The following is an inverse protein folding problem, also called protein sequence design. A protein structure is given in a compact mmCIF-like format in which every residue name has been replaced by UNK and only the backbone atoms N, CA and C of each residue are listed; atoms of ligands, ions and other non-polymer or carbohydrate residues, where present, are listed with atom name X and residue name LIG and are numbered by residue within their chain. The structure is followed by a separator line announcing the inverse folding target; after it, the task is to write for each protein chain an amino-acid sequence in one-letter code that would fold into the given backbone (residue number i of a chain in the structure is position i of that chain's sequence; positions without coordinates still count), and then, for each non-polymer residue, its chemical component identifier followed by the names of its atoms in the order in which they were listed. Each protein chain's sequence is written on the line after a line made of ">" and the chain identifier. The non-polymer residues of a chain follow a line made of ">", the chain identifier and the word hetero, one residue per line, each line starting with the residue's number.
data_IF_747166355011
#
_entry.id   IF_747166355011
#
_cell.length_a   1.000
_cell.length_b   1.000
_cell.length_c   1.000
_cell.angle_alpha   90.00
_cell.angle_beta   90.00
_cell.angle_gamma   90.00
#
_symmetry.space_group_name_H-M   'P 1'
#
loop_
_entity.id
_entity.type
_entity.pdbx_description
1 polymer ?
#
# COMPACT_ATOMS: atom_id res chain seq x y z
N UNK A 1 67.01 -32.79 -43.19
CA UNK A 1 65.68 -32.97 -43.34
C UNK A 1 65.06 -32.51 -42.42
N UNK A 2 64.41 -30.97 -42.34
CA UNK A 2 62.91 -30.25 -41.44
C UNK A 2 61.67 -31.51 -40.83
N UNK A 3 61.58 -30.91 -39.84
CA UNK A 3 60.06 -31.36 -39.07
C UNK A 3 59.76 -30.92 -38.58
N UNK A 4 58.89 -29.58 -38.95
CA UNK A 4 58.05 -28.41 -38.16
C UNK A 4 57.22 -29.28 -36.59
N UNK A 5 57.66 -28.12 -36.11
CA UNK A 5 56.48 -28.36 -34.97
C UNK A 5 55.01 -27.61 -35.33
N UNK A 6 54.44 -28.78 -34.18
CA UNK A 6 53.20 -28.09 -34.92
C UNK A 6 52.28 -28.34 -33.48
N UNK A 7 51.85 -26.38 -32.83
CA UNK A 7 52.05 -26.14 -31.15
C UNK A 7 49.90 -26.27 -31.79
N UNK A 8 49.47 -26.73 -31.01
CA UNK A 8 47.93 -26.85 -31.01
C UNK A 8 47.52 -26.11 -30.33
N UNK A 9 46.70 -25.27 -30.56
CA UNK A 9 46.55 -24.30 -30.04
C UNK A 9 45.18 -24.41 -30.09
N UNK A 10 44.50 -24.52 -28.75
CA UNK A 10 42.76 -24.69 -27.88
C UNK A 10 42.59 -23.61 -28.59
N UNK A 11 41.39 -23.42 -29.53
CA UNK A 11 40.38 -22.30 -29.59
C UNK A 11 39.47 -22.30 -28.73
N UNK A 12 39.29 -21.36 -27.64
CA UNK A 12 37.90 -21.18 -26.55
C UNK A 12 37.18 -20.32 -27.84
N UNK A 13 35.91 -20.88 -27.71
CA UNK A 13 34.87 -20.11 -28.05
C UNK A 13 34.67 -18.99 -27.57
N UNK A 14 34.40 -17.82 -27.99
CA UNK A 14 33.96 -16.31 -27.46
C UNK A 14 32.72 -16.07 -27.73
N UNK A 15 32.30 -16.64 -26.22
CA UNK A 15 30.73 -16.49 -25.93
C UNK A 15 30.54 -14.77 -26.08
N UNK A 16 30.13 -14.07 -27.03
CA UNK A 16 29.24 -12.86 -26.99
C UNK A 16 27.96 -13.22 -26.15
N UNK A 17 28.31 -12.40 -25.02
CA UNK A 17 27.05 -11.73 -24.27
C UNK A 17 26.71 -10.61 -24.59
N UNK A 18 25.49 -11.02 -25.62
CA UNK A 18 24.88 -9.64 -26.08
C UNK A 18 24.46 -8.49 -24.46
N UNK A 19 25.19 -7.99 -24.17
CA UNK A 19 24.62 -7.04 -23.63
C UNK A 19 23.27 -6.31 -23.48
N UNK A 20 21.82 -6.69 -22.93
CA UNK A 20 20.82 -6.20 -23.15
C UNK A 20 20.90 -4.64 -22.87
N UNK A 21 20.74 -4.23 -23.41
CA UNK A 21 20.59 -2.32 -23.26
C UNK A 21 19.04 -2.10 -22.88
N UNK A 22 18.13 -2.10 -21.83
CA UNK A 22 17.35 -1.20 -21.67
C UNK A 22 17.32 0.46 -21.58
N UNK A 23 16.44 0.73 -22.32
CA UNK A 23 16.03 1.86 -22.55
C UNK A 23 15.74 2.82 -21.23
N UNK A 24 16.25 3.54 -20.32
CA UNK A 24 15.21 3.60 -19.01
C UNK A 24 15.21 5.18 -19.14
N UNK A 25 13.98 5.27 -19.19
CA UNK A 25 13.11 6.79 -19.57
C UNK A 25 12.75 7.59 -18.02
N UNK A 26 13.53 8.85 -17.65
CA UNK A 26 12.95 9.63 -16.23
C UNK A 26 11.31 9.80 -16.25
N UNK A 27 11.23 9.23 -15.16
CA UNK A 27 9.92 9.89 -14.29
C UNK A 27 10.04 10.95 -13.21
N UNK A 28 9.68 12.36 -13.71
CA UNK A 28 9.64 13.55 -12.82
C UNK A 28 9.39 13.90 -11.76
N UNK A 29 8.07 12.91 -11.28
CA UNK A 29 7.69 12.75 -9.85
C UNK A 29 7.27 11.02 -9.59
N UNK A 30 7.02 10.58 -9.88
CA UNK A 30 7.05 8.86 -10.06
C UNK A 30 6.04 9.45 -8.76
N UNK A 31 5.04 9.56 -8.27
CA UNK A 31 4.40 8.90 -6.88
C UNK A 31 3.72 11.05 -6.51
N UNK A 32 3.34 10.74 -5.11
CA UNK A 32 2.93 11.83 -4.85
C UNK A 32 2.46 11.33 -3.29
N UNK A 33 1.78 12.17 -2.04
CA UNK A 33 1.94 12.16 -1.01
C UNK A 33 0.86 13.26 -0.38
N UNK A 34 -0.14 12.90 0.70
CA UNK A 34 -1.45 13.58 0.91
C UNK A 34 -1.03 13.11 2.53
N UNK A 35 -1.64 14.18 3.21
CA UNK A 35 -1.60 14.26 4.80
C UNK A 35 -3.54 14.73 5.16
N UNK A 36 -4.05 13.88 6.04
CA UNK A 36 -5.15 14.62 6.51
C UNK A 36 -5.10 14.28 7.65
N UNK A 37 -5.57 15.23 8.73
CA UNK A 37 -5.74 15.47 10.54
C UNK A 37 -7.10 15.46 10.36
N UNK A 38 -7.55 14.67 11.74
CA UNK A 38 -8.84 14.96 12.68
C UNK A 38 -8.29 14.71 13.98
N UNK A 39 -9.85 15.40 14.99
CA UNK A 39 -9.89 15.27 16.29
C UNK A 39 -11.33 14.76 16.64
N UNK A 40 -10.91 13.38 17.59
CA UNK A 40 -12.01 12.85 17.59
C UNK A 40 -12.08 12.77 19.50
N UNK A 41 -13.49 12.93 20.19
CA UNK A 41 -13.35 12.92 21.33
C UNK A 41 -13.30 11.60 21.69
N UNK A 42 -12.93 10.47 21.23
CA UNK A 42 -12.30 9.51 21.82
C UNK A 42 -11.26 9.39 22.51
N UNK A 43 -10.46 8.48 23.38
CA UNK A 43 -9.05 8.41 23.62
C UNK A 43 -8.51 7.30 23.03
N UNK A 44 -7.10 7.61 23.10
CA UNK A 44 -6.60 6.83 22.02
C UNK A 44 -6.47 5.06 21.86
N UNK A 45 -7.03 4.40 23.48
CA UNK A 45 -7.49 3.11 23.55
C UNK A 45 -8.22 2.76 22.78
N UNK A 46 -9.60 3.54 22.29
CA UNK A 46 -11.03 3.60 21.69
C UNK A 46 -10.57 4.03 20.38
N UNK A 47 -9.82 4.73 20.07
CA UNK A 47 -9.76 5.24 18.60
C UNK A 47 -7.99 4.25 17.91
N UNK A 48 -7.34 3.00 18.75
CA UNK A 48 -6.47 2.58 18.21
C UNK A 48 -7.31 1.14 18.10
N UNK A 49 -8.65 0.84 18.97
CA UNK A 49 -9.76 -0.34 18.48
C UNK A 49 -10.29 -0.49 17.64
N UNK A 50 -10.64 0.65 16.97
CA UNK A 50 -11.88 1.29 16.23
C UNK A 50 -10.77 0.95 14.61
N UNK A 51 -9.63 1.83 14.37
CA UNK A 51 -8.65 1.79 13.53
C UNK A 51 -8.51 0.52 13.42
N UNK A 52 -8.03 -1.06 14.04
CA UNK A 52 -7.60 -1.99 13.65
C UNK A 52 -9.05 -2.89 13.26
N UNK A 53 -10.42 -2.28 13.22
CA UNK A 53 -11.45 -2.81 12.64
C UNK A 53 -12.22 -2.42 11.83
N UNK A 54 -11.25 -2.74 10.20
CA UNK A 54 -11.37 -1.92 8.98
C UNK A 54 -13.08 -2.01 8.69
N UNK A 55 -13.63 -3.26 8.73
CA UNK A 55 -14.95 -3.24 8.50
C UNK A 55 -16.45 -2.14 9.13
N UNK A 56 -15.36 -1.27 9.86
CA UNK A 56 -16.60 0.07 10.40
C UNK A 56 -16.76 1.14 10.16
N UNK A 57 -15.24 1.37 9.23
CA UNK A 57 -14.76 2.77 8.16
C UNK A 57 -14.38 2.54 7.18
N UNK A 58 -14.22 1.58 6.30
CA UNK A 58 -13.32 1.11 5.14
C UNK A 58 -14.77 1.54 4.41
N UNK A 59 -14.75 2.43 2.96
CA UNK A 59 -15.63 2.73 2.00
C UNK A 59 -15.33 1.98 0.80
N UNK A 60 -13.81 1.30 0.19
CA UNK A 60 -14.05 0.81 -0.89
C UNK A 60 -13.80 -0.69 -0.73
N UNK A 61 -14.35 -1.15 -1.13
CA UNK A 61 -14.40 -2.49 -1.28
C UNK A 61 -14.65 -3.22 -2.92
N UNK A 62 -13.87 -4.90 -2.64
CA UNK A 62 -14.12 -5.35 -3.89
C UNK A 62 -15.37 -5.84 -4.27
N UNK A 63 -15.86 -6.44 -3.04
CA UNK A 63 -16.80 -7.51 -2.24
C UNK A 63 -18.04 -6.46 -2.39
N UNK A 64 -18.22 -5.23 -2.24
CA UNK A 64 -19.39 -4.43 -2.04
C UNK A 64 -19.71 -4.38 -0.46
N UNK A 65 -18.47 -4.96 0.10
CA UNK A 65 -19.39 -5.45 1.71
C UNK A 65 -17.94 -4.97 2.48
N UNK A 66 -18.35 -4.30 3.32
CA UNK A 66 -16.78 -3.83 4.32
C UNK A 66 -16.92 -5.22 5.25
N UNK A 67 -17.93 -5.83 5.49
CA UNK A 67 -17.91 -6.60 6.97
C UNK A 67 -16.82 -7.99 6.15
N UNK A 68 -16.52 -8.14 4.75
CA UNK A 68 -15.79 -9.00 4.17
C UNK A 68 -14.25 -8.49 4.55
N UNK A 69 -13.71 -7.37 5.42
CA UNK A 69 -12.57 -6.94 5.19
C UNK A 69 -11.76 -7.26 7.24
N UNK A 70 -10.30 -7.11 6.76
CA UNK A 70 -10.34 -7.71 7.76
C UNK A 70 -8.67 -7.22 8.21
N UNK A 71 -7.97 -6.80 9.24
CA UNK A 71 -6.59 -6.41 9.50
C UNK A 71 -5.99 -7.11 10.74
N UNK A 72 -4.86 -7.64 10.45
CA UNK A 72 -3.72 -8.39 11.40
C UNK A 72 -3.31 -7.35 12.23
N UNK A 73 -3.31 -6.53 13.34
CA UNK A 73 -2.50 -5.52 13.33
C UNK A 73 -0.45 -6.42 14.01
N UNK A 74 -0.59 -6.84 13.10
CA UNK A 74 1.15 -7.46 13.16
C UNK A 74 1.91 -7.03 12.55
N UNK A 75 3.33 -7.30 12.41
CA UNK A 75 4.05 -6.84 10.97
C UNK A 75 4.19 -8.43 10.04
N UNK A 76 4.01 -7.67 9.18
CA UNK A 76 3.69 -8.81 7.97
C UNK A 76 2.18 -9.21 7.83
N UNK A 77 1.00 -8.51 8.97
CA UNK A 77 -0.07 -8.91 8.45
C UNK A 77 -1.01 -8.37 7.81
N UNK A 78 -2.02 -9.08 7.25
CA UNK A 78 -2.99 -8.92 6.51
C UNK A 78 -3.91 -7.61 6.54
N UNK A 79 -3.85 -6.56 5.87
CA UNK A 79 -5.14 -5.65 5.24
C UNK A 79 -6.14 -6.33 4.20
N UNK A 80 -6.43 -7.11 4.53
CA UNK A 80 -7.76 -8.37 3.21
C UNK A 80 -8.91 -8.25 3.47
N UNK A 81 -9.01 -8.49 2.61
CA UNK A 81 -10.70 -8.56 1.95
C UNK A 81 -10.81 -10.20 1.41
N UNK A 82 -12.22 -10.28 2.21
CA UNK A 82 -12.73 -12.25 1.22
C UNK A 82 -13.45 -11.41 0.06
N UNK A 83 -13.53 -12.08 -1.08
CA UNK A 83 -14.29 -11.75 -2.79
C UNK A 83 -15.09 -13.38 -2.33
N UNK A 84 -16.55 -13.31 -2.23
CA UNK A 84 -17.27 -14.38 -2.03
C UNK A 84 -17.81 -14.60 -3.59
N UNK A 85 -17.71 -15.93 -4.04
CA UNK A 85 -18.05 -16.38 -5.23
C UNK A 85 -19.85 -16.23 -5.18
N UNK A 86 -20.05 -15.49 -5.98
CA UNK A 86 -21.62 -15.47 -6.23
C UNK A 86 -22.62 -17.01 -6.80
N UNK A 87 -21.17 -17.66 -7.26
CA UNK A 87 -22.23 -19.34 -7.70
C UNK A 87 -21.47 -20.00 -6.50
N UNK A 88 -21.51 -19.52 -5.97
CA UNK A 88 -21.00 -20.40 -4.31
C UNK A 88 -19.68 -21.45 -4.57
N UNK A 89 -18.53 -20.84 -5.47
CA UNK A 89 -17.52 -21.75 -5.38
C UNK A 89 -16.31 -21.13 -4.49
N UNK A 90 -15.40 -21.37 -4.47
CA UNK A 90 -13.83 -20.92 -3.82
C UNK A 90 -13.96 -19.38 -3.43
N UNK A 91 -13.73 -18.81 -2.48
CA UNK A 91 -13.79 -17.43 -2.31
C UNK A 91 -12.83 -16.78 -2.84
N UNK A 92 -12.53 -15.91 -3.49
CA UNK A 92 -10.93 -15.04 -3.68
C UNK A 92 -10.84 -14.18 -2.76
N UNK A 93 -9.54 -13.33 -3.15
CA UNK A 93 -9.10 -12.65 -1.96
C UNK A 93 -8.55 -11.10 -2.39
N UNK A 94 -8.68 -10.18 -1.74
CA UNK A 94 -7.45 -9.13 -2.10
C UNK A 94 -7.11 -8.48 -0.86
N UNK A 95 -5.55 -8.22 -1.37
CA UNK A 95 -4.71 -7.83 -0.41
C UNK A 95 -4.60 -6.04 -0.41
N UNK A 96 -5.22 -5.69 0.44
CA UNK A 96 -5.53 -3.60 0.13
C UNK A 96 -4.21 -3.45 1.18
N UNK A 97 -3.72 -3.51 1.72
CA UNK A 97 -2.48 -3.57 2.00
C UNK A 97 -1.49 -4.44 2.87
N UNK A 98 -0.21 -4.18 3.48
CA UNK A 98 0.10 -5.57 4.69
C UNK A 98 0.62 -4.49 5.24
N UNK A 99 0.46 -5.25 7.03
CA UNK A 99 1.01 -3.51 8.34
C UNK A 99 2.60 -4.03 8.17
N UNK A 100 3.59 -2.94 8.12
CA UNK A 100 4.82 -3.17 7.99
C UNK A 100 5.34 -2.92 9.93
N UNK A 101 4.43 -1.21 10.32
CA UNK A 101 4.92 -0.99 12.47
C UNK A 101 3.68 -1.39 12.89
N UNK A 102 3.55 -1.61 13.54
CA UNK A 102 2.45 -1.70 14.71
C UNK A 102 3.22 -1.45 16.26
N UNK A 103 2.86 0.08 16.46
CA UNK A 103 2.98 0.35 17.94
C UNK A 103 1.42 0.89 18.62
N UNK A 104 0.79 0.31 19.18
CA UNK A 104 -0.35 -0.32 19.70
C UNK A 104 -0.90 1.75 20.67
N UNK A 105 -1.90 1.97 20.32
CA UNK A 105 -2.63 3.39 20.85
C UNK A 105 -1.56 4.70 20.10
N UNK A 106 -0.90 4.17 19.11
CA UNK A 106 0.14 5.20 18.82
C UNK A 106 0.32 5.35 17.36
N UNK A 107 0.53 3.87 16.93
CA UNK A 107 1.49 4.14 15.29
C UNK A 107 0.73 2.56 14.81
N UNK A 108 -0.01 2.28 13.25
CA UNK A 108 0.05 1.78 12.61
C UNK A 108 0.53 2.31 11.21
N UNK A 109 1.59 1.49 10.73
CA UNK A 109 2.23 1.88 9.46
C UNK A 109 1.35 0.70 8.68
N UNK A 110 1.09 0.71 7.50
CA UNK A 110 0.67 -0.55 6.10
C UNK A 110 1.57 -0.23 4.77
N UNK A 111 1.80 -1.23 3.75
CA UNK A 111 2.18 -0.98 2.50
C UNK A 111 1.30 -1.52 1.68
N UNK A 112 0.82 -0.67 0.30
CA UNK A 112 0.15 -1.25 -0.37
C UNK A 112 -0.41 -0.10 -1.32
N UNK A 113 -0.57 -0.01 -2.69
CA UNK A 113 -1.09 0.45 -3.49
C UNK A 113 -2.55 0.41 -3.52
N UNK A 114 -3.17 1.33 -2.87
CA UNK A 114 -4.77 1.36 -2.57
C UNK A 114 -5.37 1.15 -4.22
N UNK A 115 -6.44 0.57 -4.68
CA UNK A 115 -7.58 0.28 -5.33
C UNK A 115 -7.04 0.02 -6.70
N UNK A 116 -6.81 0.96 -7.26
CA UNK A 116 -6.86 0.79 -9.55
C UNK A 116 -5.37 1.09 -9.26
N UNK A 117 -4.54 0.91 -8.17
CA UNK A 117 -3.06 1.44 -8.36
C UNK A 117 -2.14 0.26 -7.89
N UNK A 118 -3.45 -1.04 -7.30
CA UNK A 118 -2.72 -2.59 -7.00
C UNK A 118 -2.14 -2.95 -8.15
N UNK A 119 -2.67 -2.59 -9.67
CA UNK A 119 -2.06 -3.38 -11.02
C UNK A 119 -0.53 -2.51 -11.21
N UNK A 120 -0.31 -1.43 -10.80
CA UNK A 120 1.01 -0.84 -11.23
C UNK A 120 2.15 -1.10 -10.51
N UNK A 121 3.29 -0.39 -10.86
CA UNK A 121 4.60 -1.14 -10.11
C UNK A 121 4.97 0.31 -9.12
N UNK A 122 3.84 0.36 -8.11
CA UNK A 122 3.80 1.49 -7.25
C UNK A 122 3.79 0.87 -5.74
N UNK A 123 4.64 1.47 -5.15
CA UNK A 123 4.59 1.64 -3.29
C UNK A 123 3.98 2.63 -2.87
N UNK A 124 2.84 2.18 -1.86
CA UNK A 124 1.78 3.13 -1.31
C UNK A 124 2.16 2.76 0.24
N UNK A 125 2.72 3.66 1.12
CA UNK A 125 3.07 3.49 2.94
C UNK A 125 1.71 4.55 3.25
N UNK A 126 1.18 3.55 3.95
CA UNK A 126 0.07 4.58 4.90
C UNK A 126 0.29 4.60 6.18
N UNK A 127 0.64 5.53 6.83
CA UNK A 127 0.56 5.87 7.85
C UNK A 127 0.04 6.58 8.77
N UNK A 128 -0.93 5.92 9.71
CA UNK A 128 -1.57 6.57 10.94
C UNK A 128 -1.09 6.62 12.03
N UNK A 129 -0.80 8.20 12.97
CA UNK A 129 -0.57 8.10 13.97
C UNK A 129 -1.83 8.50 14.90
N UNK A 130 -1.67 8.46 15.80
CA UNK A 130 -2.28 8.54 17.33
C UNK A 130 -1.61 9.28 18.28
N UNK A 131 -2.61 10.89 18.69
CA UNK A 131 -1.56 11.34 19.69
C UNK A 131 -2.60 12.35 20.76
N UNK A 132 -2.33 11.85 22.01
CA UNK A 132 -3.73 12.64 22.65
C UNK A 132 -3.38 14.01 22.80
N UNK A 133 -4.65 14.56 22.55
CA UNK A 133 -4.50 16.24 23.01
C UNK A 133 -6.02 16.57 23.68
N UNK A 134 -5.67 18.03 24.39
CA UNK A 134 -6.95 18.41 25.20
C UNK A 134 -8.36 17.75 25.31
N UNK A 135 -8.82 17.75 24.03
CA UNK A 135 -10.13 17.21 23.58
C UNK A 135 -10.58 16.18 22.98
N UNK A 136 -9.30 15.29 22.81
CA UNK A 136 -9.00 13.38 22.84
C UNK A 136 -8.06 13.32 21.99
N UNK A 137 -8.61 12.55 21.11
CA UNK A 137 -7.45 12.12 19.69
C UNK A 137 -7.30 12.77 18.83
N UNK A 138 -5.94 13.04 18.29
CA UNK A 138 -5.66 13.71 16.65
C UNK A 138 -5.18 12.42 16.39
N UNK A 139 -5.68 12.44 15.45
CA UNK A 139 -5.25 11.06 14.21
C UNK A 139 -4.63 11.97 12.94
N UNK A 140 -3.45 11.41 12.70
CA UNK A 140 -2.89 12.00 11.52
C UNK A 140 -2.78 10.74 10.69
N UNK A 141 -3.29 10.98 9.32
CA UNK A 141 -3.31 10.13 7.91
C UNK A 141 -2.71 10.43 7.04
N UNK A 142 -1.50 9.95 6.91
CA UNK A 142 -0.40 9.92 5.93
C UNK A 142 -0.32 8.91 4.60
N UNK A 143 -0.80 9.74 3.34
CA UNK A 143 -0.24 8.58 2.63
C UNK A 143 1.01 9.03 1.60
N UNK A 144 1.68 7.73 0.95
CA UNK A 144 2.67 8.36 0.41
C UNK A 144 3.06 7.20 -0.65
N UNK A 145 3.11 7.47 -2.31
CA UNK A 145 3.11 6.84 -3.08
C UNK A 145 4.02 6.97 -4.02
N UNK A 146 4.90 5.88 -4.56
CA UNK A 146 5.83 5.96 -5.76
C UNK A 146 6.29 4.99 -6.33
N UNK A 147 6.44 4.96 -7.53
CA UNK A 147 7.43 3.62 -8.69
C UNK A 147 6.78 4.04 -10.20
N UNK A 148 7.08 3.07 -10.52
CA UNK A 148 6.41 2.96 -12.17
C UNK A 148 4.80 2.95 -12.28
N UNK A 149 4.29 3.95 -12.80
CA UNK A 149 2.65 3.61 -13.77
C UNK A 149 2.49 3.53 -15.05
N UNK A 150 1.64 2.97 -15.36
CA UNK A 150 1.33 3.52 -16.38
C UNK A 150 -0.12 3.97 -16.78
N UNK A 151 -0.38 4.43 -15.79
CA UNK A 151 -1.54 5.66 -15.07
C UNK A 151 -1.15 7.07 -14.73
N UNK A 152 -2.12 7.95 -15.53
CA UNK A 152 -1.32 9.21 -15.14
C UNK A 152 -1.53 9.94 -13.53
N UNK A 153 -0.74 9.29 -12.83
CA UNK A 153 -0.44 9.69 -11.33
C UNK A 153 -1.02 11.15 -10.74
N UNK A 154 -0.48 12.13 -11.74
CA UNK A 154 -0.61 13.74 -11.36
C UNK A 154 -1.74 14.06 -11.78
N UNK A 155 -3.31 13.26 -12.68
CA UNK A 155 -4.43 13.21 -12.63
C UNK A 155 -5.04 12.22 -11.71
N UNK A 156 -4.34 11.20 -10.92
CA UNK A 156 -5.24 10.51 -10.30
C UNK A 156 -5.06 11.00 -8.79
N UNK A 157 -3.78 12.04 -8.29
CA UNK A 157 -3.47 12.09 -7.27
C UNK A 157 -4.66 13.09 -6.39
N UNK A 158 -5.35 13.92 -6.98
CA UNK A 158 -6.62 14.65 -6.29
C UNK A 158 -7.51 13.49 -5.70
N UNK A 159 -7.58 12.47 -6.97
CA UNK A 159 -8.98 11.84 -6.38
C UNK A 159 -8.26 10.27 -5.57
N UNK A 160 -6.96 10.01 -5.40
CA UNK A 160 -6.44 9.17 -4.25
C UNK A 160 -6.87 10.05 -3.17
N UNK A 161 -6.26 11.25 -3.04
CA UNK A 161 -6.74 12.29 -2.08
C UNK A 161 -8.25 11.96 -1.51
N UNK A 162 -8.74 12.45 -1.94
CA UNK A 162 -10.25 12.06 -1.71
C UNK A 162 -10.84 11.51 -1.03
N UNK A 163 -10.33 9.82 -1.78
CA UNK A 163 -10.58 8.74 -1.07
C UNK A 163 -9.91 8.31 -0.05
N UNK A 164 -8.68 9.05 0.26
CA UNK A 164 -7.88 8.77 1.53
C UNK A 164 -8.97 9.64 2.50
N UNK A 165 -9.43 11.03 2.57
CA UNK A 165 -9.78 11.85 3.30
C UNK A 165 -11.47 10.99 3.42
N UNK A 166 -11.76 9.97 2.89
CA UNK A 166 -13.22 9.26 2.86
C UNK A 166 -12.66 8.29 4.38
N UNK A 167 -11.73 7.57 3.45
CA UNK A 167 -11.07 6.64 4.81
C UNK A 167 -11.18 7.17 6.54
N UNK A 168 -10.35 8.59 6.38
CA UNK A 168 -10.12 9.11 7.80
C UNK A 168 -11.84 9.61 8.07
N UNK A 169 -12.73 10.03 7.33
CA UNK A 169 -13.90 10.51 7.83
C UNK A 169 -14.70 9.05 8.45
N UNK A 170 -14.81 8.09 7.63
CA UNK A 170 -15.25 7.06 7.75
C UNK A 170 -15.03 6.67 9.46
N UNK A 171 -13.89 6.85 9.79
CA UNK A 171 -13.02 6.32 11.15
C UNK A 171 -13.88 7.35 12.02
N UNK A 172 -13.64 8.89 11.36
CA UNK A 172 -14.03 9.76 12.38
C UNK A 172 -15.47 9.58 12.86
N UNK A 173 -16.36 9.57 11.71
CA UNK A 173 -17.39 8.87 12.27
C UNK A 173 -18.32 7.78 13.03
N UNK A 174 -17.09 6.25 12.83
CA UNK A 174 -17.34 5.35 13.74
C UNK A 174 -16.88 5.64 14.91
N UNK A 175 -16.20 6.79 15.14
CA UNK A 175 -15.53 7.20 16.67
C UNK A 175 -17.07 8.48 16.83
N UNK A 176 -17.74 8.63 16.69
CA UNK A 176 -18.85 9.45 17.27
C UNK A 176 -18.74 11.05 16.45
N UNK A 177 -17.90 11.08 15.38
CA UNK A 177 -17.43 12.57 14.97
C UNK A 177 -16.40 13.24 15.30
N UNK A 178 -16.11 14.32 14.60
CA UNK A 178 -15.15 15.10 14.78
C UNK A 178 -15.57 16.06 15.85
N UNK A 179 -14.46 16.67 16.83
CA UNK A 179 -14.21 17.76 17.78
C UNK A 179 -13.80 18.99 17.28
#
# INVERSE_FOLDING_TARGET
>A
MRRSMFALAAALPASFATSATAEVVPSETGGFASTHTAVVAADPAATWAMLIEPQHWWSHSWSDNSANMSLNPVAGGCFCEVIPDPAGGAPGSAEHARVVMVMPGRTLRMVGALGPLQSEGLAGTLTVTLAEVDAGTQITWDYVIGGQSRLPLGELAPVVDSVQAEFLGGLVEALGGAV
#
